data_IF_573761790241
#
_entry.id   IF_573761790241
#
_cell.length_a   1.000
_cell.length_b   1.000
_cell.length_c   1.000
_cell.angle_alpha   90.00
_cell.angle_beta   90.00
_cell.angle_gamma   90.00
#
_symmetry.space_group_name_H-M   'P 1'
#
loop_
_entity.id
_entity.type
_entity.pdbx_description
1 polymer ?
#
# COMPACT_ATOMS: atom_id res chain seq x y z
N UNK A 1 31.56 11.55 -3.06
CA UNK A 1 30.78 11.02 -2.02
C UNK A 1 29.15 11.22 -2.64
N UNK A 2 28.70 10.44 -3.87
CA UNK A 2 27.13 10.46 -4.51
C UNK A 2 26.14 10.39 -3.26
N UNK A 3 26.11 11.37 -2.64
CA UNK A 3 24.17 10.58 -1.92
C UNK A 3 23.11 10.64 -3.13
N UNK A 4 22.82 9.68 -3.73
CA UNK A 4 21.39 9.05 -4.26
C UNK A 4 20.39 9.11 -3.26
N UNK A 5 19.20 10.24 -3.67
CA UNK A 5 18.10 10.28 -2.77
C UNK A 5 17.04 9.58 -3.84
N UNK A 6 16.85 8.63 -3.32
CA UNK A 6 15.91 7.76 -4.05
C UNK A 6 14.89 8.40 -3.64
N UNK A 7 14.16 8.93 -4.71
CA UNK A 7 12.55 9.44 -4.59
C UNK A 7 11.58 8.39 -4.70
N UNK A 8 11.25 8.01 -3.69
CA UNK A 8 10.00 7.32 -3.30
C UNK A 8 8.70 7.66 -3.58
N UNK A 9 8.52 8.53 -4.70
CA UNK A 9 6.96 9.40 -5.13
C UNK A 9 7.05 9.71 -6.22
N UNK A 10 7.83 8.85 -7.17
CA UNK A 10 8.00 8.73 -8.75
C UNK A 10 8.80 7.67 -9.44
N UNK A 11 8.42 6.69 -10.04
CA UNK A 11 8.87 5.79 -10.91
C UNK A 11 8.65 5.96 -12.65
N UNK A 12 9.33 6.18 -12.72
CA UNK A 12 8.84 6.28 -14.99
C UNK A 12 9.19 4.64 -15.57
N UNK A 13 7.85 4.14 -15.37
CA UNK A 13 7.48 3.14 -16.13
C UNK A 13 8.05 2.42 -17.53
N UNK A 14 8.25 1.35 -17.18
CA UNK A 14 8.26 0.08 -18.08
C UNK A 14 6.72 -0.38 -17.64
N UNK A 15 5.81 -0.53 -19.08
CA UNK A 15 4.27 -1.02 -18.69
C UNK A 15 4.24 -2.34 -19.13
N UNK A 16 3.63 -3.05 -18.38
CA UNK A 16 2.91 -4.50 -18.32
C UNK A 16 1.63 -3.73 -18.27
N UNK A 17 0.71 -3.59 -18.79
CA UNK A 17 -0.80 -3.46 -18.29
C UNK A 17 -1.51 -4.76 -18.52
N UNK A 18 -1.94 -5.44 -17.51
CA UNK A 18 -3.00 -6.94 -17.86
C UNK A 18 -4.36 -6.06 -17.87
N UNK A 19 -5.73 -6.97 -18.39
CA UNK A 19 -6.85 -6.39 -18.45
C UNK A 19 -7.24 -6.10 -17.22
N UNK A 20 -8.44 -5.63 -17.10
CA UNK A 20 -9.28 -5.32 -15.76
C UNK A 20 -9.51 -6.44 -15.19
N UNK A 21 -9.90 -7.06 -14.03
CA UNK A 21 -10.13 -8.20 -12.80
C UNK A 21 -11.44 -7.75 -12.43
N UNK A 22 -11.62 -8.69 -12.62
CA UNK A 22 -13.37 -9.15 -12.39
C UNK A 22 -13.28 -10.40 -10.43
N UNK A 23 -13.08 -9.40 -9.78
CA UNK A 23 -13.46 -9.89 -8.21
C UNK A 23 -12.31 -11.12 -7.97
N UNK A 24 -10.87 -10.87 -8.43
CA UNK A 24 -10.36 -12.21 -8.11
C UNK A 24 -9.58 -12.02 -6.78
N UNK A 25 -9.22 -13.60 -6.02
CA UNK A 25 -8.30 -13.95 -5.12
C UNK A 25 -6.96 -13.69 -5.61
N UNK A 26 -5.85 -12.43 -4.73
CA UNK A 26 -4.84 -12.65 -5.69
C UNK A 26 -4.43 -13.01 -4.62
N UNK A 27 -2.45 -13.13 -5.10
CA UNK A 27 -2.09 -14.19 -3.95
C UNK A 27 -0.80 -13.66 -5.11
N UNK A 28 0.32 -13.34 -3.79
CA UNK A 28 1.80 -12.81 -3.76
C UNK A 28 2.85 -13.73 -4.91
N UNK A 29 3.61 -13.48 -5.62
CA UNK A 29 4.71 -14.48 -5.93
C UNK A 29 5.30 -15.54 -5.25
N UNK A 30 5.09 -15.41 -4.03
CA UNK A 30 5.99 -15.68 -2.67
C UNK A 30 5.08 -16.23 -2.32
N UNK A 31 3.52 -16.23 -2.72
CA UNK A 31 2.96 -16.88 -1.88
C UNK A 31 2.95 -16.57 -0.41
N UNK A 32 3.25 -15.37 0.08
CA UNK A 32 3.75 -14.58 1.60
C UNK A 32 1.83 -14.40 2.06
N UNK A 33 1.07 -14.09 1.03
CA UNK A 33 -0.27 -13.60 1.54
C UNK A 33 -1.67 -13.87 0.12
N UNK A 34 -2.77 -13.91 0.29
CA UNK A 34 -3.84 -13.89 -0.22
C UNK A 34 -4.79 -13.18 -0.02
N UNK A 35 -5.70 -12.69 -0.78
CA UNK A 35 -7.06 -11.63 -0.53
C UNK A 35 -7.65 -11.19 -1.79
N UNK A 36 -8.63 -10.48 -1.96
CA UNK A 36 -8.98 -10.53 -2.87
C UNK A 36 -8.88 -8.89 -3.06
N UNK A 37 -9.16 -9.19 -4.35
CA UNK A 37 -9.03 -7.36 -5.04
C UNK A 37 -10.42 -7.02 -5.32
N UNK A 38 -11.10 -5.84 -5.00
CA UNK A 38 -12.56 -5.44 -5.38
C UNK A 38 -11.86 -4.93 -7.08
N UNK A 39 -13.34 -5.68 -7.72
CA UNK A 39 -13.51 -5.83 -9.20
C UNK A 39 -13.25 -4.19 -10.14
N UNK A 40 -12.81 -4.25 -10.91
CA UNK A 40 -12.43 -2.95 -11.90
C UNK A 40 -10.89 -2.11 -11.37
N UNK A 41 -10.27 -3.25 -10.81
CA UNK A 41 -9.11 -2.83 -10.82
C UNK A 41 -7.95 -2.96 -11.93
N UNK A 42 -6.92 -2.13 -12.45
CA UNK A 42 -6.20 -2.04 -13.60
C UNK A 42 -4.60 -2.52 -12.75
N UNK A 43 -4.40 -3.60 -13.14
CA UNK A 43 -3.35 -4.13 -12.24
C UNK A 43 -1.66 -3.65 -12.50
N UNK A 44 -0.84 -3.88 -12.14
CA UNK A 44 0.39 -4.05 -12.50
C UNK A 44 1.84 -3.90 -11.52
N UNK A 45 2.51 -4.92 -11.84
CA UNK A 45 3.62 -5.41 -10.79
C UNK A 45 5.04 -5.05 -11.20
N UNK A 46 5.71 -4.87 -10.28
CA UNK A 46 6.97 -4.15 -10.10
C UNK A 46 7.76 -5.12 -9.37
N UNK A 47 8.50 -6.27 -9.67
CA UNK A 47 9.21 -7.12 -8.74
C UNK A 47 10.81 -7.00 -8.78
N UNK A 48 11.66 -6.35 -7.66
CA UNK A 48 12.94 -6.08 -7.15
C UNK A 48 13.46 -7.01 -5.97
N UNK A 49 14.84 -6.97 -5.74
CA UNK A 49 15.57 -7.48 -4.55
C UNK A 49 15.17 -6.27 -3.57
N UNK A 50 14.54 -5.45 -3.95
CA UNK A 50 14.49 -4.40 -2.06
C UNK A 50 13.09 -4.44 -2.00
N UNK A 51 12.08 -4.14 -3.06
CA UNK A 51 10.95 -3.98 -2.58
C UNK A 51 9.79 -5.16 -3.71
N UNK A 52 8.97 -6.01 -3.39
CA UNK A 52 7.73 -5.81 -4.55
C UNK A 52 6.60 -5.47 -4.45
N UNK A 53 5.98 -4.67 -5.05
CA UNK A 53 4.74 -3.96 -4.95
C UNK A 53 3.80 -4.36 -6.28
N UNK A 54 2.61 -4.64 -5.76
CA UNK A 54 1.72 -4.73 -6.70
C UNK A 54 0.81 -3.78 -6.26
N UNK A 55 0.22 -2.98 -7.69
CA UNK A 55 -0.70 -2.03 -7.89
C UNK A 55 -1.93 -2.29 -8.29
N UNK A 56 -3.10 -1.38 -7.93
CA UNK A 56 -4.23 -1.52 -8.32
C UNK A 56 -5.02 -0.27 -7.96
N UNK A 57 -5.28 0.05 -9.14
CA UNK A 57 -6.14 1.41 -9.59
C UNK A 57 -7.14 1.35 -10.10
N UNK A 58 -8.29 1.96 -10.03
CA UNK A 58 -9.92 2.46 -10.20
C UNK A 58 -9.66 4.00 -10.82
N UNK A 59 -10.65 3.75 -11.90
CA UNK A 59 -10.67 5.00 -12.50
C UNK A 59 -12.29 4.97 -12.80
N UNK A 60 -12.67 6.08 -13.33
CA UNK A 60 -13.90 6.34 -13.68
C UNK A 60 -13.65 7.93 -14.74
N UNK A 61 -14.55 7.62 -15.84
CA UNK A 61 -14.58 7.88 -16.94
C UNK A 61 -13.09 8.75 -16.65
N UNK A 62 -11.70 8.26 -16.87
CA UNK A 62 -10.19 8.47 -16.73
C UNK A 62 -9.71 9.59 -15.46
N UNK A 63 -10.88 9.65 -14.22
CA UNK A 63 -10.18 10.20 -13.10
C UNK A 63 -9.75 8.98 -12.14
N UNK A 64 -8.86 8.94 -11.88
CA UNK A 64 -8.31 7.85 -10.92
C UNK A 64 -9.14 8.39 -9.00
N UNK A 65 -10.30 7.10 -9.35
CA UNK A 65 -10.86 7.29 -7.87
C UNK A 65 -9.87 6.59 -7.03
N UNK A 66 -9.26 5.29 -6.83
CA UNK A 66 -8.43 5.05 -6.00
C UNK A 66 -7.37 3.99 -6.49
N UNK A 67 -6.20 4.31 -5.59
CA UNK A 67 -4.67 3.69 -5.78
C UNK A 67 -4.79 3.08 -4.65
N UNK A 68 -4.59 1.83 -4.54
CA UNK A 68 -3.83 0.69 -3.65
C UNK A 68 -2.40 0.01 -4.34
N UNK A 69 -1.34 -0.21 -3.34
CA UNK A 69 -0.44 -0.96 -3.53
C UNK A 69 -0.43 -1.62 -1.94
N UNK A 70 0.28 -3.37 -2.44
CA UNK A 70 0.84 -4.01 -1.48
C UNK A 70 1.98 -4.24 -1.79
N UNK A 71 2.97 -3.69 -0.79
CA UNK A 71 4.17 -4.06 -0.32
C UNK A 71 5.44 -4.82 0.08
N UNK A 72 6.06 -5.36 -0.15
CA UNK A 72 6.29 -6.80 0.57
C UNK A 72 8.29 -5.89 0.49
N UNK A 73 8.90 -5.60 1.58
CA UNK A 73 9.95 -5.17 2.11
C UNK A 73 10.96 -6.24 2.90
N UNK A 74 11.77 -6.94 2.85
CA UNK A 74 13.05 -8.30 3.70
C UNK A 74 13.19 -6.60 4.72
N UNK A 75 12.65 -7.66 6.22
CA UNK A 75 12.65 -6.77 7.50
C UNK A 75 14.56 -6.07 7.92
N UNK A 76 15.50 -6.72 7.07
CA UNK A 76 16.67 -6.56 7.26
C UNK A 76 16.89 -5.30 6.25
N UNK A 77 15.99 -4.83 5.93
CA UNK A 77 15.84 -3.17 4.21
C UNK A 77 14.99 -2.40 4.97
N UNK A 78 13.88 -2.69 5.79
CA UNK A 78 12.88 -2.08 6.16
C UNK A 78 13.05 -1.38 7.67
N UNK A 79 12.88 -0.07 7.53
CA UNK A 79 12.64 0.49 8.79
C UNK A 79 11.33 0.25 9.69
N UNK A 80 12.13 -0.25 10.93
CA UNK A 80 10.94 -0.88 12.10
C UNK A 80 9.63 -0.13 12.30
N UNK A 81 8.14 -0.48 11.72
CA UNK A 81 7.16 -0.04 11.63
C UNK A 81 6.52 0.35 13.43
N UNK A 82 7.46 -0.13 14.17
CA UNK A 82 7.03 -0.27 15.63
C UNK A 82 7.77 0.50 16.37
N UNK A 83 8.49 1.52 15.53
CA UNK A 83 9.48 2.17 16.29
C UNK A 83 8.00 3.49 16.79
N UNK A 84 8.61 3.94 17.96
CA UNK A 84 8.08 5.11 18.76
C UNK A 84 7.77 6.59 17.64
N UNK A 85 8.61 7.06 17.20
CA UNK A 85 8.97 8.06 15.58
C UNK A 85 8.83 7.77 14.33
N UNK A 86 7.72 6.79 14.06
CA UNK A 86 7.92 5.99 12.79
C UNK A 86 6.75 6.97 11.62
N UNK A 87 5.86 7.46 12.67
CA UNK A 87 5.27 8.08 12.04
C UNK A 87 5.75 9.97 12.14
N UNK A 88 6.50 10.35 12.51
CA UNK A 88 7.17 11.52 12.52
C UNK A 88 8.50 11.27 11.54
N UNK A 89 8.78 10.19 11.17
CA UNK A 89 9.95 10.11 10.05
C UNK A 89 8.66 9.86 8.78
N UNK A 90 7.51 9.07 8.66
CA UNK A 90 6.73 9.33 7.58
C UNK A 90 6.22 10.52 7.29
N UNK A 91 5.84 10.93 8.20
CA UNK A 91 5.47 12.97 8.04
C UNK A 91 6.49 13.71 7.02
N UNK A 92 7.68 13.64 8.06
CA UNK A 92 8.67 14.17 7.07
C UNK A 92 9.32 13.71 6.02
N UNK A 93 9.15 12.51 5.62
CA UNK A 93 9.69 11.85 4.16
C UNK A 93 8.76 11.72 2.99
N UNK A 94 7.37 12.15 3.63
CA UNK A 94 6.04 11.90 2.56
C UNK A 94 5.53 13.67 2.39
N UNK A 95 6.17 14.37 3.21
CA UNK A 95 5.17 15.83 3.44
C UNK A 95 4.27 15.85 3.44
N UNK A 96 3.51 15.02 4.26
CA UNK A 96 1.90 14.82 4.97
C UNK A 96 1.77 15.36 5.79
N UNK A 97 0.25 15.22 5.84
CA UNK A 97 -0.03 15.32 7.06
C UNK A 97 -0.72 14.27 7.89
N UNK A 98 -0.45 13.80 9.04
CA UNK A 98 -1.24 12.47 9.64
C UNK A 98 -2.19 13.14 10.70
N UNK A 99 -3.59 12.64 10.14
CA UNK A 99 -4.86 13.10 10.64
C UNK A 99 -5.31 11.96 11.83
N UNK A 100 -4.91 10.92 11.93
CA UNK A 100 -4.95 9.60 12.52
C UNK A 100 -4.09 8.75 12.16
N UNK A 101 -3.62 8.52 13.57
CA UNK A 101 -2.60 6.80 13.94
C UNK A 101 -3.17 6.25 15.05
N UNK A 102 -2.89 4.84 14.55
CA UNK A 102 -3.48 3.61 16.06
C UNK A 102 -2.59 2.08 15.35
N UNK A 103 -2.92 1.79 16.13
CA UNK A 103 -2.66 -0.32 15.84
C UNK A 103 -3.96 -0.28 15.55
N UNK A 104 -3.52 -1.23 14.68
CA UNK A 104 -4.84 -2.31 14.00
C UNK A 104 -4.11 -3.99 13.83
N UNK A 105 -5.02 -4.89 14.14
CA UNK A 105 -5.06 -6.05 13.82
C UNK A 105 -5.00 -6.16 12.48
N UNK A 106 -4.61 -6.43 11.38
CA UNK A 106 -4.08 -7.55 9.84
C UNK A 106 -4.05 -8.75 9.64
N UNK A 107 -4.69 -9.40 9.29
CA UNK A 107 -4.76 -11.16 10.01
C UNK A 107 -4.26 -11.22 11.34
N UNK A 108 -4.72 -10.91 11.99
CA UNK A 108 -4.51 -11.32 13.40
C UNK A 108 -3.14 -10.86 13.62
N UNK A 109 -2.17 -10.17 12.96
CA UNK A 109 -0.73 -9.52 13.49
C UNK A 109 -1.30 -8.09 13.69
N UNK A 110 -0.24 -7.91 14.98
CA UNK A 110 -0.28 -6.96 15.63
C UNK A 110 0.22 -5.51 14.61
N UNK A 111 -0.66 -4.36 13.94
CA UNK A 111 -0.19 -3.95 12.49
C UNK A 111 -0.30 -2.34 13.28
N UNK A 112 0.36 -1.21 12.10
CA UNK A 112 0.09 0.18 12.46
C UNK A 112 -0.63 0.88 10.87
N UNK A 113 -1.39 1.71 11.70
CA UNK A 113 -2.47 2.59 10.91
C UNK A 113 -2.17 3.99 11.02
N UNK A 114 -1.69 4.27 9.70
CA UNK A 114 -2.06 5.64 9.46
C UNK A 114 -2.89 6.57 8.58
N UNK A 115 -3.63 7.62 9.10
CA UNK A 115 -4.03 7.71 7.75
C UNK A 115 -4.02 9.43 7.50
N UNK A 116 -3.81 9.95 6.51
CA UNK A 116 -2.85 11.07 6.26
C UNK A 116 -3.78 12.26 5.21
N UNK A 117 -3.33 13.34 4.88
CA UNK A 117 -3.67 13.85 3.84
C UNK A 117 -2.37 14.88 2.86
N UNK A 118 -2.33 14.62 1.44
CA UNK A 118 -1.16 15.17 0.88
C UNK A 118 -1.45 15.74 -0.45
N UNK A 119 -1.93 17.27 -0.62
CA UNK A 119 -1.78 17.47 -1.97
C UNK A 119 -3.24 17.41 -2.51
N UNK A 120 -4.32 17.53 -1.86
CA UNK A 120 -5.56 17.17 -1.73
C UNK A 120 -6.03 15.45 -1.90
N UNK A 121 -5.54 14.80 -1.30
CA UNK A 121 -5.64 13.22 -1.38
C UNK A 121 -5.49 13.44 -0.37
N UNK A 122 -6.34 12.29 0.08
CA UNK A 122 -6.53 11.25 1.33
C UNK A 122 -5.52 9.83 1.39
N UNK A 123 -4.19 9.56 2.13
CA UNK A 123 -4.11 8.39 2.34
C UNK A 123 -4.35 7.72 3.65
N UNK A 124 -4.18 6.09 3.30
CA UNK A 124 -4.32 5.52 4.44
C UNK A 124 -2.74 4.51 4.09
N UNK A 125 -2.30 4.15 5.04
CA UNK A 125 -1.48 3.27 5.28
C UNK A 125 -1.12 2.61 6.28
N UNK A 126 -0.64 1.11 5.81
CA UNK A 126 -0.98 0.16 7.11
C UNK A 126 0.09 -1.01 7.07
N UNK A 127 1.25 -1.17 8.19
CA UNK A 127 2.06 -2.02 8.47
C UNK A 127 1.79 -3.04 8.95
N UNK A 128 2.47 -4.14 8.78
CA UNK A 128 2.91 -5.57 9.60
C UNK A 128 3.60 -6.48 9.17
N UNK A 129 4.09 -7.13 10.26
CA UNK A 129 5.29 -8.00 9.85
C UNK A 129 4.66 -9.61 9.75
N UNK A 130 5.13 -9.88 8.75
CA UNK A 130 4.60 -12.05 8.58
C UNK A 130 6.32 -12.46 8.18
N UNK A 131 6.91 -13.07 8.86
CA UNK A 131 7.78 -14.07 8.80
C UNK A 131 9.00 -12.85 8.59
N UNK A 132 10.05 -13.11 7.61
CA UNK A 132 11.11 -12.11 7.65
C UNK A 132 10.64 -10.61 6.39
N UNK A 133 9.58 -10.84 6.36
CA UNK A 133 8.90 -9.22 5.84
C UNK A 133 8.34 -8.44 6.33
N UNK A 134 8.54 -7.37 6.45
CA UNK A 134 7.49 -6.12 6.32
C UNK A 134 6.77 -5.92 5.54
N UNK A 135 5.18 -5.99 5.57
CA UNK A 135 4.34 -5.79 4.31
C UNK A 135 3.39 -4.35 4.61
N UNK A 136 3.58 -3.63 3.40
CA UNK A 136 2.67 -2.63 3.86
C UNK A 136 1.55 -2.60 2.60
N UNK A 137 0.35 -2.11 3.23
CA UNK A 137 -0.92 -2.00 2.20
C UNK A 137 -0.98 -0.46 2.61
N UNK A 138 -0.57 0.41 1.51
CA UNK A 138 -0.57 1.81 1.10
C UNK A 138 -1.70 1.90 -0.10
N UNK A 139 -2.89 3.06 0.63
CA UNK A 139 -4.17 3.30 -0.01
C UNK A 139 -3.94 4.43 -0.16
N UNK A 140 -4.10 5.44 -1.64
CA UNK A 140 -4.29 6.92 -1.64
C UNK A 140 -5.65 6.93 -2.95
N UNK A 141 -6.15 8.08 -2.72
CA UNK A 141 -7.77 8.99 -3.32
C UNK A 141 -7.39 9.91 -3.23
N UNK A 142 -8.01 11.17 -4.46
CA UNK A 142 -8.53 12.05 -4.12
C UNK A 142 -9.41 12.38 -2.86
N UNK A 143 -9.18 13.17 -2.00
CA UNK A 143 -10.27 13.26 -0.69
C UNK A 143 -11.70 13.16 -0.87
N UNK A 144 -12.20 13.77 -2.39
CA UNK A 144 -13.74 12.95 -2.58
C UNK A 144 -13.85 11.99 -2.58
N UNK A 145 -13.17 11.15 -2.82
CA UNK A 145 -12.87 9.58 -2.96
C UNK A 145 -12.80 8.75 -1.85
N UNK A 146 -12.20 9.75 -0.57
CA UNK A 146 -11.84 8.82 0.54
C UNK A 146 -12.96 7.39 1.38
N UNK A 147 -13.77 8.01 1.21
CA UNK A 147 -15.22 6.68 1.51
C UNK A 147 -15.14 5.16 0.56
N UNK A 148 -14.28 5.60 -0.71
CA UNK A 148 -14.29 4.19 -1.78
C UNK A 148 -13.10 4.13 -1.47
N UNK A 149 -12.12 4.38 -1.21
CA UNK A 149 -10.88 3.66 -0.53
C UNK A 149 -10.91 2.92 0.75
N UNK A 150 -11.08 3.46 1.50
CA UNK A 150 -11.41 2.83 2.93
C UNK A 150 -12.55 1.69 2.75
N UNK A 151 -13.68 1.52 1.79
CA UNK A 151 -14.35 0.15 1.20
C UNK A 151 -13.40 -0.76 0.70
N UNK A 152 -12.56 -0.04 0.06
CA UNK A 152 -11.78 -1.66 -1.09
C UNK A 152 -10.35 -1.13 0.16
N UNK A 153 -10.09 -0.75 0.76
CA UNK A 153 -8.98 -1.06 1.94
C UNK A 153 -9.72 -1.79 2.49
N UNK A 154 -10.97 -2.15 2.82
CA UNK A 154 -11.72 -2.71 3.96
C UNK A 154 -11.84 -4.36 3.58
N UNK A 155 -12.24 -4.50 2.31
CA UNK A 155 -12.17 -5.56 1.51
C UNK A 155 -11.19 -6.12 1.23
N UNK A 156 -9.91 -5.70 0.95
CA UNK A 156 -8.56 -6.58 1.30
C UNK A 156 -8.09 -6.82 2.36
N UNK A 157 -8.53 -6.25 3.39
CA UNK A 157 -8.05 -6.30 4.69
C UNK A 157 -8.81 -7.44 5.37
N UNK A 158 -10.23 -8.03 4.92
CA UNK A 158 -11.58 -8.79 5.92
C UNK A 158 -10.81 -10.44 4.92
N UNK A 159 -10.32 -10.38 3.62
CA UNK A 159 -10.22 -11.54 2.81
C UNK A 159 -8.68 -11.71 3.10
N UNK A 160 -8.12 -10.26 3.57
CA UNK A 160 -6.66 -11.15 3.78
C UNK A 160 -6.08 -12.31 4.57
N UNK A 161 -5.18 -13.30 4.00
CA UNK A 161 -5.13 -14.35 4.74
C UNK A 161 -2.97 -14.73 4.82
N UNK A 162 -2.35 -14.94 5.83
CA UNK A 162 -1.00 -15.39 5.80
C UNK A 162 -1.06 -16.88 5.57
N UNK A 163 0.05 -16.76 4.26
CA UNK A 163 0.32 -18.25 4.20
C UNK A 163 1.73 -18.52 4.66
#
# INVERSE_FOLDING_TARGET
MILTEFNYCSSSISNIVSSEVIGTTFTDKEKTIRTVIPDGAITRTDLSDEVNIYSFEWQEKKSITSYIEIRFQPLLKARDHLSPDYETHFQKKCKCIIIKRGWILIANQKGREFQYTIDKQFGIDRFFQWKDQRIQIHGVAPTEHQTVLKQRLGIIQQNLQLL
#
